data_IF_771023574657
#
_entry.id   IF_771023574657
#
_cell.length_a   1.000
_cell.length_b   1.000
_cell.length_c   1.000
_cell.angle_alpha   90.00
_cell.angle_beta   90.00
_cell.angle_gamma   90.00
#
_symmetry.space_group_name_H-M   'P 1'
#
loop_
_entity.id
_entity.type
_entity.pdbx_description
1 polymer ?
#
# COMPACT_ATOMS: atom_id res chain seq x y z
N UNK A 1 66.90 -6.74 -8.05
CA UNK A 1 67.22 -6.24 -6.61
C UNK A 1 67.69 -7.39 -6.05
N UNK A 2 68.92 -7.93 -5.67
CA UNK A 2 70.57 -7.56 -5.96
C UNK A 2 70.85 -6.19 -5.46
N UNK A 3 71.07 -6.09 -4.69
CA UNK A 3 72.19 -5.16 -4.16
C UNK A 3 72.42 -5.33 -2.46
N UNK A 4 73.93 -5.34 -1.69
CA UNK A 4 75.09 -5.27 -2.06
C UNK A 4 75.95 -5.07 -0.86
N UNK A 5 77.46 -4.85 -1.07
CA UNK A 5 78.57 -5.01 0.03
C UNK A 5 78.86 -6.57 0.27
N UNK A 6 79.75 -7.23 -0.37
CA UNK A 6 81.54 -6.31 -0.49
C UNK A 6 82.39 -5.68 0.56
N UNK A 7 83.17 -6.82 1.15
CA UNK A 7 84.48 -5.71 1.44
C UNK A 7 85.15 -6.91 1.93
N UNK A 8 86.77 -7.27 1.53
CA UNK A 8 88.27 -7.16 1.64
C UNK A 8 88.77 -7.91 2.62
N UNK A 9 89.58 -8.49 1.89
CA UNK A 9 91.34 -8.22 1.90
C UNK A 9 91.93 -8.00 3.25
N UNK A 10 93.29 -9.17 3.31
CA UNK A 10 94.48 -8.54 4.07
C UNK A 10 94.91 -10.27 4.54
N UNK A 11 95.65 -10.75 3.43
CA UNK A 11 97.47 -10.85 3.39
C UNK A 11 97.86 -10.09 4.68
N UNK A 12 98.46 -11.13 5.08
CA UNK A 12 100.46 -10.56 5.58
C UNK A 12 101.18 -11.85 5.44
N UNK A 13 101.51 -11.74 4.61
CA UNK A 13 103.31 -12.37 4.00
C UNK A 13 104.16 -11.81 4.96
N UNK A 14 105.18 -13.03 5.36
CA UNK A 14 106.53 -12.80 5.36
C UNK A 14 106.99 -11.33 6.40
N UNK A 15 107.63 -11.50 7.33
CA UNK A 15 108.79 -10.57 7.99
C UNK A 15 109.70 -11.07 8.30
N UNK A 16 110.48 -11.39 7.71
CA UNK A 16 112.18 -11.89 7.49
C UNK A 16 112.93 -10.84 8.26
N UNK A 17 113.53 -10.91 9.29
CA UNK A 17 114.91 -10.29 10.34
C UNK A 17 115.86 -11.00 10.48
N UNK A 18 117.06 -10.15 9.82
CA UNK A 18 118.29 -10.67 10.15
C UNK A 18 119.13 -11.84 9.73
N UNK A 19 119.76 -10.96 8.67
CA UNK A 19 121.14 -9.82 9.08
C UNK A 19 122.50 -11.04 9.09
N UNK A 20 123.40 -10.61 8.13
CA UNK A 20 124.44 -10.68 8.60
C UNK A 20 125.63 -11.87 9.34
N UNK A 21 126.47 -11.93 7.78
CA UNK A 21 127.28 -11.16 7.26
C UNK A 21 128.86 -11.71 7.26
N UNK A 22 129.57 -11.07 6.01
CA UNK A 22 130.98 -11.36 6.01
C UNK A 22 131.85 -12.54 6.35
N UNK A 23 132.83 -13.65 5.79
CA UNK A 23 134.37 -13.46 5.37
C UNK A 23 135.02 -13.78 5.55
N UNK A 24 136.28 -14.52 5.29
CA UNK A 24 137.23 -14.23 4.33
C UNK A 24 138.68 -14.84 4.92
N UNK A 25 139.94 -15.37 4.10
CA UNK A 25 141.20 -15.58 4.73
C UNK A 25 141.23 -16.88 5.14
N UNK A 26 142.01 -17.90 4.84
CA UNK A 26 143.53 -17.27 4.53
C UNK A 26 144.53 -18.00 5.70
N UNK A 27 145.96 -19.03 5.14
CA UNK A 27 146.43 -18.89 5.97
C UNK A 27 146.88 -20.18 7.18
N UNK A 28 147.63 -21.03 7.27
CA UNK A 28 148.44 -21.60 7.79
C UNK A 28 148.66 -21.14 9.86
N UNK A 29 148.57 -22.40 10.67
CA UNK A 29 149.03 -22.53 11.72
C UNK A 29 148.31 -22.45 12.69
N UNK A 30 148.38 -22.89 13.77
CA UNK A 30 148.03 -22.96 15.07
C UNK A 30 146.49 -24.28 15.08
N UNK A 31 146.62 -25.38 15.02
CA UNK A 31 146.00 -26.72 14.99
C UNK A 31 146.17 -27.47 16.27
N UNK A 32 145.51 -27.08 17.62
CA UNK A 32 145.40 -28.25 18.75
C UNK A 32 144.68 -27.19 19.74
N UNK A 33 143.82 -26.38 19.63
CA UNK A 33 143.68 -25.86 20.94
C UNK A 33 141.74 -25.06 20.57
N UNK A 34 141.89 -25.16 19.46
CA UNK A 34 140.12 -24.91 19.54
C UNK A 34 139.13 -25.78 18.86
N UNK A 35 139.38 -26.77 19.29
CA UNK A 35 137.92 -28.18 19.09
C UNK A 35 137.45 -28.53 20.31
N UNK A 36 137.91 -27.89 21.31
CA UNK A 36 137.30 -27.71 22.78
C UNK A 36 135.89 -26.84 22.73
N UNK A 37 136.47 -25.29 22.58
CA UNK A 37 135.00 -24.86 22.37
C UNK A 37 133.83 -25.30 21.59
N UNK A 38 133.98 -25.71 20.27
CA UNK A 38 133.31 -26.18 19.49
C UNK A 38 132.73 -27.07 20.06
N UNK A 39 132.94 -28.15 20.74
CA UNK A 39 131.65 -29.14 21.56
C UNK A 39 131.32 -28.33 22.37
N UNK A 40 131.42 -27.75 23.40
CA UNK A 40 130.94 -26.82 24.59
C UNK A 40 129.09 -25.71 23.70
N UNK A 41 129.43 -25.35 22.59
CA UNK A 41 128.54 -24.33 22.42
C UNK A 41 127.59 -25.52 21.43
N UNK A 42 127.98 -26.74 20.73
CA UNK A 42 126.77 -27.45 19.89
C UNK A 42 126.41 -28.31 20.64
N UNK A 43 126.80 -28.36 22.38
CA UNK A 43 126.00 -29.09 23.28
C UNK A 43 125.13 -28.28 24.09
N UNK A 44 125.00 -26.97 23.58
CA UNK A 44 123.96 -25.91 24.46
C UNK A 44 123.05 -25.11 23.75
N UNK A 45 123.29 -25.37 22.27
CA UNK A 45 122.35 -25.26 20.86
C UNK A 45 121.48 -27.03 20.82
N UNK A 46 122.11 -27.42 21.01
CA UNK A 46 120.96 -29.33 20.94
C UNK A 46 119.99 -29.08 22.21
N UNK A 47 120.51 -28.26 23.44
CA UNK A 47 119.92 -28.57 24.73
C UNK A 47 118.39 -27.57 24.73
N UNK A 48 118.78 -26.40 23.90
CA UNK A 48 117.83 -25.75 23.46
C UNK A 48 116.64 -25.74 22.63
N UNK A 49 117.56 -26.36 21.31
CA UNK A 49 116.46 -26.87 20.55
C UNK A 49 115.21 -27.63 21.01
N UNK A 50 116.16 -29.13 22.09
CA UNK A 50 115.37 -29.74 22.21
C UNK A 50 114.54 -29.33 23.80
N UNK A 51 114.50 -28.62 24.28
CA UNK A 51 113.72 -28.05 25.30
C UNK A 51 112.50 -27.12 24.10
N UNK A 52 112.62 -26.45 23.21
CA UNK A 52 111.90 -25.71 22.27
C UNK A 52 111.24 -26.62 21.73
N UNK A 53 111.68 -27.95 20.81
CA UNK A 53 110.72 -29.43 20.40
C UNK A 53 110.12 -29.74 21.57
N UNK A 54 110.42 -29.78 22.96
CA UNK A 54 109.68 -30.52 23.89
C UNK A 54 108.69 -29.57 24.22
N UNK A 55 108.48 -28.15 24.52
CA UNK A 55 107.47 -27.00 24.52
C UNK A 55 106.26 -27.18 23.59
N UNK A 56 106.75 -27.35 22.01
CA UNK A 56 106.20 -27.57 21.17
C UNK A 56 105.28 -28.83 20.83
N UNK A 57 105.71 -30.02 21.75
CA UNK A 57 105.05 -30.83 21.60
C UNK A 57 104.09 -32.08 22.44
N UNK A 58 104.76 -30.53 23.73
CA UNK A 58 103.65 -29.80 25.00
C UNK A 58 102.57 -29.69 24.75
N UNK A 59 102.90 -28.44 24.10
CA UNK A 59 101.30 -27.65 23.17
C UNK A 59 100.54 -28.24 22.29
N UNK A 60 101.35 -29.07 21.21
CA UNK A 60 100.74 -29.96 20.54
C UNK A 60 100.12 -31.06 21.32
N UNK A 61 100.52 -31.75 22.47
CA UNK A 61 99.57 -32.52 23.01
C UNK A 61 98.50 -32.25 23.97
N UNK A 62 98.63 -30.72 24.39
CA UNK A 62 97.22 -30.44 25.14
C UNK A 62 96.13 -30.02 24.19
N UNK A 63 96.60 -29.07 22.83
CA UNK A 63 95.70 -29.02 21.49
C UNK A 63 95.09 -29.99 21.14
N UNK A 64 95.57 -31.55 20.99
CA UNK A 64 95.16 -32.78 20.63
C UNK A 64 94.25 -33.56 21.38
N UNK A 65 94.77 -33.28 22.93
CA UNK A 65 93.81 -33.75 24.09
C UNK A 65 92.55 -33.10 24.13
N UNK A 66 92.09 -31.70 23.51
CA UNK A 66 91.38 -30.32 23.82
C UNK A 66 90.45 -30.71 22.66
N UNK A 67 91.18 -30.95 21.50
CA UNK A 67 90.24 -31.48 20.18
C UNK A 67 89.49 -32.87 20.62
N UNK A 68 90.42 -33.83 20.43
CA UNK A 68 89.99 -34.98 21.42
C UNK A 68 88.66 -34.46 22.08
N UNK A 69 88.53 -34.05 23.42
CA UNK A 69 87.80 -33.98 24.33
C UNK A 69 86.33 -33.09 23.82
N UNK A 70 86.71 -32.24 22.68
CA UNK A 70 86.10 -31.21 21.73
C UNK A 70 85.17 -32.17 20.79
N UNK A 71 85.56 -32.80 20.60
CA UNK A 71 85.18 -33.98 19.18
C UNK A 71 84.34 -35.05 19.98
N UNK A 72 84.72 -35.67 21.00
CA UNK A 72 83.77 -36.76 21.80
C UNK A 72 82.57 -35.72 22.39
N UNK A 73 82.74 -34.66 23.06
CA UNK A 73 81.47 -33.92 23.20
C UNK A 73 80.85 -33.54 21.90
N UNK A 74 80.96 -32.96 21.26
CA UNK A 74 80.35 -32.80 20.00
C UNK A 74 79.87 -33.64 19.58
N UNK A 75 80.43 -35.02 19.69
CA UNK A 75 79.85 -36.83 19.03
C UNK A 75 78.34 -36.72 20.44
N UNK A 76 78.72 -36.46 21.10
CA UNK A 76 77.39 -36.80 22.27
C UNK A 76 76.69 -35.35 21.88
N UNK A 77 76.54 -34.48 21.54
CA UNK A 77 75.73 -33.54 21.81
C UNK A 77 75.04 -33.77 19.90
N UNK A 78 75.90 -34.12 19.14
CA UNK A 78 75.13 -34.52 17.81
C UNK A 78 74.22 -35.75 18.19
N UNK A 79 74.89 -36.56 18.79
CA UNK A 79 73.93 -37.81 19.19
C UNK A 79 72.80 -37.78 20.11
N UNK A 80 72.49 -36.59 21.30
CA UNK A 80 71.54 -36.14 22.05
C UNK A 80 70.75 -35.00 20.87
N UNK A 81 71.45 -34.44 19.95
CA UNK A 81 70.64 -33.41 19.15
C UNK A 81 69.88 -34.80 18.01
N UNK A 82 70.17 -35.86 17.78
CA UNK A 82 69.65 -36.54 16.81
C UNK A 82 68.96 -37.47 17.30
N UNK A 83 68.81 -37.94 18.48
CA UNK A 83 67.46 -38.17 19.70
C UNK A 83 66.43 -37.20 19.67
N UNK A 84 66.58 -36.08 20.20
CA UNK A 84 65.66 -34.96 20.17
C UNK A 84 64.81 -34.43 18.47
N UNK A 85 65.86 -34.71 17.15
CA UNK A 85 65.22 -34.73 16.34
C UNK A 85 64.44 -35.88 15.90
N UNK A 86 64.85 -36.86 16.30
CA UNK A 86 63.90 -37.73 15.94
C UNK A 86 62.64 -38.33 16.63
N UNK A 87 62.90 -37.25 18.03
CA UNK A 87 61.71 -37.72 19.13
C UNK A 87 60.55 -36.51 18.34
N UNK A 88 61.06 -35.10 18.07
CA UNK A 88 60.28 -34.23 17.43
C UNK A 88 59.37 -34.45 15.98
N UNK A 89 60.39 -35.26 15.12
CA UNK A 89 59.97 -35.97 13.77
C UNK A 89 58.51 -37.21 13.95
N UNK A 90 58.91 -37.65 15.00
CA UNK A 90 57.77 -38.78 15.41
C UNK A 90 56.72 -38.09 15.83
N UNK A 91 56.71 -36.85 17.01
CA UNK A 91 55.93 -35.97 17.58
C UNK A 91 54.99 -35.19 16.76
N UNK A 92 55.83 -34.95 15.46
CA UNK A 92 55.07 -33.99 14.35
C UNK A 92 54.65 -34.78 13.38
N UNK A 93 54.66 -36.21 13.04
CA UNK A 93 53.80 -37.37 12.69
C UNK A 93 52.33 -37.36 12.94
N UNK A 94 52.51 -37.89 14.58
CA UNK A 94 51.24 -38.29 15.05
C UNK A 94 50.07 -37.04 15.35
N UNK A 95 51.02 -35.56 15.58
CA UNK A 95 50.17 -34.52 15.43
C UNK A 95 49.90 -33.95 13.67
N UNK A 96 50.35 -34.47 13.07
CA UNK A 96 49.90 -34.02 11.19
C UNK A 96 48.42 -34.65 11.54
N UNK A 97 48.86 -36.23 12.01
CA UNK A 97 47.21 -37.21 11.94
C UNK A 97 46.19 -36.38 12.96
N UNK A 98 46.76 -36.17 13.98
CA UNK A 98 45.71 -35.76 15.03
C UNK A 98 45.22 -34.45 14.55
N UNK A 99 45.78 -33.59 13.57
CA UNK A 99 44.99 -32.37 13.45
C UNK A 99 43.62 -33.00 12.24
N UNK A 100 44.34 -33.76 11.27
CA UNK A 100 43.36 -34.63 10.62
C UNK A 100 41.88 -34.43 11.37
N UNK A 101 42.29 -36.12 12.17
CA UNK A 101 40.92 -36.16 13.26
C UNK A 101 40.62 -35.02 13.97
N UNK A 102 40.81 -33.72 14.50
CA UNK A 102 40.29 -32.85 14.64
C UNK A 102 38.84 -31.97 13.62
N UNK A 103 39.20 -32.51 12.33
CA UNK A 103 38.49 -32.09 11.46
C UNK A 103 37.31 -33.14 10.82
N UNK A 104 37.53 -34.06 11.76
CA UNK A 104 36.48 -35.06 10.54
C UNK A 104 35.27 -35.39 10.96
N UNK A 105 34.79 -35.52 9.57
CA UNK A 105 33.40 -35.79 9.40
C UNK A 105 32.82 -36.75 9.94
N UNK A 106 31.07 -37.41 10.02
CA UNK A 106 30.84 -38.46 10.27
C UNK A 106 31.17 -39.42 9.71
N UNK A 107 31.34 -39.11 8.11
CA UNK A 107 31.58 -40.22 7.02
C UNK A 107 33.63 -40.34 7.04
N UNK A 108 34.12 -39.75 7.50
CA UNK A 108 35.46 -39.62 7.80
C UNK A 108 36.22 -40.58 8.99
N UNK A 109 35.39 -39.78 9.97
CA UNK A 109 35.63 -40.39 11.58
C UNK A 109 36.74 -41.70 11.73
N UNK A 110 35.77 -42.66 10.78
CA UNK A 110 36.57 -44.31 11.47
C UNK A 110 37.70 -44.15 10.59
N UNK A 111 37.84 -43.70 9.66
CA UNK A 111 38.93 -43.97 8.89
C UNK A 111 39.97 -42.95 9.37
N UNK A 112 39.70 -41.91 9.90
CA UNK A 112 40.94 -40.98 10.91
C UNK A 112 41.26 -41.35 12.25
N UNK A 113 40.65 -42.07 12.60
CA UNK A 113 40.88 -42.95 13.84
C UNK A 113 41.71 -43.81 13.91
N UNK A 114 41.40 -44.51 12.57
CA UNK A 114 42.41 -46.16 12.11
C UNK A 114 43.85 -45.57 12.14
N UNK A 115 44.00 -44.22 10.80
CA UNK A 115 45.26 -43.48 10.60
C UNK A 115 46.14 -43.08 12.04
N UNK A 116 44.92 -42.64 13.25
CA UNK A 116 46.31 -42.37 14.03
C UNK A 116 46.01 -43.28 14.84
N UNK A 117 45.50 -44.73 15.64
CA UNK A 117 45.78 -45.74 15.39
C UNK A 117 47.10 -46.03 15.30
N UNK A 118 47.11 -46.49 13.64
CA UNK A 118 48.25 -46.82 12.74
C UNK A 118 49.52 -45.72 13.04
N UNK A 119 49.50 -44.00 13.25
CA UNK A 119 50.68 -43.36 13.52
C UNK A 119 50.81 -43.58 14.95
N UNK A 120 50.30 -43.68 15.46
CA UNK A 120 50.41 -43.83 17.35
C UNK A 120 51.64 -45.42 17.25
N UNK A 121 51.05 -46.56 17.14
CA UNK A 121 51.70 -47.60 16.62
C UNK A 121 53.06 -47.49 15.77
N UNK A 122 53.34 -46.91 15.22
CA UNK A 122 54.62 -47.17 14.67
C UNK A 122 55.62 -45.82 15.36
N UNK A 123 55.03 -44.41 15.61
CA UNK A 123 55.71 -43.59 15.92
C UNK A 123 55.90 -43.03 17.41
N UNK A 124 54.97 -43.65 18.57
CA UNK A 124 54.63 -43.01 19.71
C UNK A 124 55.90 -43.90 20.62
N UNK A 125 56.27 -44.63 20.26
CA UNK A 125 57.69 -45.49 20.89
C UNK A 125 59.20 -44.73 21.04
N UNK A 126 59.31 -43.71 19.62
CA UNK A 126 59.93 -42.66 19.54
C UNK A 126 59.60 -41.45 20.34
N UNK A 127 58.92 -40.98 20.55
CA UNK A 127 58.32 -39.92 21.44
C UNK A 127 59.10 -39.45 22.51
N UNK A 128 59.81 -40.37 22.99
CA UNK A 128 60.51 -40.58 24.26
C UNK A 128 59.90 -39.99 25.81
N UNK A 129 60.67 -38.53 25.97
CA UNK A 129 59.67 -38.54 27.47
C UNK A 129 58.55 -37.68 26.95
N UNK A 130 58.61 -37.28 25.78
CA UNK A 130 56.93 -36.67 25.25
C UNK A 130 55.66 -37.45 25.09
N UNK A 131 55.53 -38.82 25.17
CA UNK A 131 54.57 -39.87 25.18
C UNK A 131 53.37 -39.33 26.00
N UNK A 132 53.29 -39.31 27.62
CA UNK A 132 52.66 -38.67 27.78
C UNK A 132 52.01 -37.73 27.36
N UNK A 133 52.29 -36.69 27.07
CA UNK A 133 51.95 -35.43 26.37
C UNK A 133 50.59 -35.54 25.20
N UNK A 134 51.49 -36.59 24.38
CA UNK A 134 51.04 -37.00 22.91
C UNK A 134 50.27 -37.93 22.91
N UNK A 135 49.91 -38.83 23.90
CA UNK A 135 48.70 -39.74 24.64
C UNK A 135 47.46 -38.57 24.80
N UNK A 136 48.06 -37.83 25.69
CA UNK A 136 46.69 -37.11 25.97
C UNK A 136 45.93 -35.87 25.12
N UNK A 137 46.90 -35.61 24.46
CA UNK A 137 46.97 -35.03 23.13
C UNK A 137 45.85 -35.59 22.05
N UNK A 138 45.88 -37.52 21.73
CA UNK A 138 45.42 -38.26 21.21
C UNK A 138 44.16 -38.47 21.74
N UNK A 139 43.85 -38.41 23.15
CA UNK A 139 42.76 -38.89 23.79
C UNK A 139 41.65 -37.31 24.24
N UNK A 140 41.98 -36.78 23.20
CA UNK A 140 41.48 -35.37 24.06
C UNK A 140 41.16 -35.31 22.33
N UNK A 141 42.05 -35.08 21.66
CA UNK A 141 41.65 -34.88 19.99
C UNK A 141 40.26 -36.24 19.71
N UNK A 142 40.27 -37.62 19.70
CA UNK A 142 39.43 -38.22 19.60
C UNK A 142 37.99 -38.27 19.91
N UNK A 143 38.02 -37.10 21.64
CA UNK A 143 36.76 -37.11 22.33
C UNK A 143 36.20 -35.82 21.59
N UNK A 144 37.25 -34.67 21.13
CA UNK A 144 36.46 -33.65 20.67
C UNK A 144 35.82 -33.69 19.20
N UNK A 145 36.60 -34.95 18.58
CA UNK A 145 36.25 -35.38 16.98
C UNK A 145 35.19 -36.02 17.67
N UNK A 146 35.19 -36.74 18.40
CA UNK A 146 33.85 -37.70 18.33
C UNK A 146 32.01 -37.14 18.72
N UNK A 147 32.61 -35.90 19.71
CA UNK A 147 31.47 -35.26 20.27
C UNK A 147 31.38 -33.82 19.19
N UNK A 148 31.67 -33.40 18.06
CA UNK A 148 31.90 -32.77 17.14
C UNK A 148 30.94 -33.58 16.16
N UNK A 149 31.61 -35.15 15.24
CA UNK A 149 30.60 -36.00 14.83
C UNK A 149 29.38 -36.53 15.33
N UNK A 150 28.59 -36.64 16.47
CA UNK A 150 27.44 -36.82 17.08
C UNK A 150 26.54 -35.46 17.21
N UNK A 151 27.52 -33.86 17.06
CA UNK A 151 26.52 -33.17 17.14
C UNK A 151 26.33 -32.56 15.52
N UNK A 152 26.84 -32.97 14.78
CA UNK A 152 26.90 -33.09 13.34
C UNK A 152 25.61 -33.95 12.51
N UNK A 153 25.84 -34.61 13.68
CA UNK A 153 24.95 -36.13 12.98
C UNK A 153 23.46 -35.88 13.29
N UNK A 154 23.35 -35.07 14.80
CA UNK A 154 22.03 -34.76 15.62
C UNK A 154 21.47 -33.88 14.63
N UNK A 155 22.53 -32.80 14.29
CA UNK A 155 22.09 -31.63 12.98
C UNK A 155 21.24 -31.95 11.82
N UNK A 156 21.95 -33.33 11.19
CA UNK A 156 21.59 -33.33 9.83
C UNK A 156 20.02 -34.04 10.21
N UNK A 157 19.81 -34.41 11.17
CA UNK A 157 18.76 -35.55 11.80
C UNK A 157 17.72 -34.62 11.70
N UNK A 158 17.68 -33.26 12.93
CA UNK A 158 17.04 -32.43 12.67
C UNK A 158 16.56 -31.37 11.61
N UNK A 159 17.42 -31.26 10.78
CA UNK A 159 17.31 -30.41 9.76
C UNK A 159 16.52 -31.41 8.28
N UNK A 160 16.83 -32.73 8.16
CA UNK A 160 16.32 -33.46 7.58
C UNK A 160 14.39 -33.50 8.20
N UNK A 161 14.24 -33.48 9.41
CA UNK A 161 13.16 -33.80 9.94
C UNK A 161 12.56 -32.35 9.97
N UNK A 162 13.04 -31.21 9.89
CA UNK A 162 12.54 -29.83 9.38
C UNK A 162 11.66 -29.70 8.28
N UNK A 163 12.73 -30.38 7.15
CA UNK A 163 12.58 -30.48 5.53
C UNK A 163 11.44 -31.01 5.79
N UNK A 164 11.39 -32.58 5.88
CA UNK A 164 10.31 -33.24 6.01
C UNK A 164 8.87 -32.80 6.59
N UNK A 165 8.63 -32.03 8.05
CA UNK A 165 7.80 -31.50 8.24
C UNK A 165 7.40 -30.10 7.41
N UNK A 166 8.11 -29.36 7.09
CA UNK A 166 8.37 -28.46 6.66
C UNK A 166 7.48 -28.93 4.91
N UNK A 167 7.62 -29.94 4.29
CA UNK A 167 7.16 -30.20 2.85
C UNK A 167 6.04 -30.58 3.47
N UNK A 168 5.55 -31.70 4.23
CA UNK A 168 4.17 -32.01 4.81
C UNK A 168 3.47 -30.70 4.78
N UNK A 169 3.94 -29.62 5.51
CA UNK A 169 3.02 -28.72 5.72
C UNK A 169 2.48 -27.98 4.34
N UNK A 170 3.41 -27.67 3.36
CA UNK A 170 3.56 -27.15 2.27
C UNK A 170 2.48 -27.93 1.04
N UNK A 171 2.31 -29.38 1.66
CA UNK A 171 1.60 -30.65 0.59
C UNK A 171 0.14 -30.18 0.99
N UNK A 172 0.22 -30.36 2.57
CA UNK A 172 -1.43 -29.80 3.37
C UNK A 172 -1.52 -28.29 2.72
N UNK A 173 -0.92 -27.39 2.81
CA UNK A 173 -1.24 -26.05 2.03
C UNK A 173 -1.37 -26.12 0.84
N UNK A 174 -1.17 -26.32 -0.17
CA UNK A 174 -1.32 -27.00 -1.10
C UNK A 174 -2.70 -27.20 -1.54
N UNK A 175 -2.60 -28.34 -1.22
CA UNK A 175 -4.47 -29.59 -0.97
C UNK A 175 -5.62 -28.54 -0.45
N UNK A 176 -5.07 -27.76 0.44
CA UNK A 176 -6.13 -26.71 1.02
C UNK A 176 -6.56 -25.57 -0.05
N UNK A 177 -5.43 -25.13 -0.82
CA UNK A 177 -5.36 -23.94 -1.78
C UNK A 177 -6.35 -24.44 -3.00
N UNK A 178 -6.03 -25.65 -3.28
CA UNK A 178 -6.53 -26.31 -4.37
C UNK A 178 -7.96 -26.85 -4.24
N UNK A 179 -8.71 -27.10 -3.15
CA UNK A 179 -9.91 -27.32 -2.20
C UNK A 179 -11.01 -26.39 -2.80
N UNK A 180 -9.88 -24.86 -2.26
CA UNK A 180 -10.67 -23.59 -2.06
C UNK A 180 -10.97 -23.05 -3.04
N UNK A 181 -9.87 -22.95 -4.04
CA UNK A 181 -10.06 -22.67 -5.94
C UNK A 181 -11.43 -23.57 -6.37
N UNK A 182 -11.45 -24.46 -5.98
CA UNK A 182 -12.71 -25.47 -6.91
C UNK A 182 -14.19 -25.54 -6.25
N UNK A 183 -14.15 -24.78 -5.02
CA UNK A 183 -15.06 -23.74 -4.68
C UNK A 183 -15.22 -22.87 -5.22
N UNK A 184 -14.38 -21.97 -4.60
CA UNK A 184 -14.70 -20.64 -5.57
C UNK A 184 -15.49 -20.40 -7.13
N UNK A 185 -14.56 -21.89 -7.68
CA UNK A 185 -15.03 -21.87 -9.29
C UNK A 185 -16.43 -22.06 -9.37
N UNK A 186 -16.99 -23.35 -8.44
CA UNK A 186 -18.59 -23.89 -7.89
C UNK A 186 -19.26 -22.50 -8.37
N UNK A 187 -19.02 -21.55 -7.28
CA UNK A 187 -19.66 -20.28 -6.93
C UNK A 187 -19.41 -19.53 -8.09
N UNK A 188 -18.39 -19.15 -8.29
CA UNK A 188 -18.61 -18.56 -9.97
C UNK A 188 -19.49 -18.92 -10.84
N UNK A 189 -19.51 -19.68 -10.92
CA UNK A 189 -20.31 -20.52 -12.19
C UNK A 189 -21.74 -20.65 -11.70
N UNK A 190 -22.44 -20.82 -10.86
CA UNK A 190 -23.89 -20.49 -9.66
C UNK A 190 -23.96 -18.51 -10.14
N UNK A 191 -22.45 -17.93 -9.70
CA UNK A 191 -23.33 -16.78 -10.05
C UNK A 191 -23.41 -16.33 -11.60
N UNK A 192 -22.44 -16.85 -12.51
CA UNK A 192 -22.82 -16.64 -14.07
C UNK A 192 -23.77 -17.20 -14.68
N UNK A 193 -24.68 -18.15 -13.97
CA UNK A 193 -25.54 -19.32 -14.09
C UNK A 193 -26.68 -17.87 -13.64
N UNK A 194 -27.17 -17.15 -12.89
CA UNK A 194 -27.74 -16.28 -12.11
C UNK A 194 -28.12 -15.24 -12.91
N UNK A 195 -26.57 -14.77 -13.35
CA UNK A 195 -26.57 -13.74 -14.37
C UNK A 195 -27.27 -13.47 -15.46
N UNK A 196 -26.60 -14.89 -16.36
CA UNK A 196 -27.59 -15.21 -17.35
C UNK A 196 -28.89 -15.17 -17.34
N UNK A 197 -29.75 -16.19 -16.23
CA UNK A 197 -30.95 -15.77 -15.82
C UNK A 197 -31.69 -14.34 -15.75
N UNK A 198 -30.43 -13.50 -15.53
CA UNK A 198 -31.09 -12.12 -15.36
C UNK A 198 -31.39 -11.47 -16.38
N UNK A 199 -30.23 -11.61 -17.30
CA UNK A 199 -30.53 -11.11 -18.09
C UNK A 199 -31.56 -12.01 -19.13
N UNK A 200 -31.87 -12.67 -19.13
CA UNK A 200 -33.24 -13.26 -20.08
C UNK A 200 -34.26 -12.80 -19.61
N UNK A 201 -34.57 -12.71 -17.93
CA UNK A 201 -35.52 -12.10 -18.06
C UNK A 201 -35.77 -10.82 -17.83
N UNK A 202 -34.63 -9.84 -17.79
CA UNK A 202 -34.76 -8.07 -18.52
C UNK A 202 -34.57 -8.23 -19.74
N UNK A 203 -34.16 -9.04 -20.69
CA UNK A 203 -34.66 -8.84 -22.17
C UNK A 203 -36.19 -9.48 -22.19
N UNK A 204 -37.30 -10.36 -21.63
CA UNK A 204 -38.51 -10.91 -21.98
C UNK A 204 -39.10 -9.64 -21.24
N UNK A 205 -38.94 -8.95 -20.35
CA UNK A 205 -39.75 -7.87 -19.35
C UNK A 205 -39.86 -6.23 -20.87
N UNK A 206 -38.67 -6.18 -21.10
CA UNK A 206 -38.39 -4.89 -22.26
C UNK A 206 -39.15 -5.77 -23.23
N UNK A 207 -39.26 -6.62 -23.53
CA UNK A 207 -40.54 -7.08 -24.32
C UNK A 207 -42.16 -7.00 -24.32
N UNK A 208 -42.13 -7.18 -23.18
CA UNK A 208 -43.70 -7.19 -22.73
C UNK A 208 -44.06 -6.15 -21.33
N UNK A 209 -43.05 -4.98 -21.35
CA UNK A 209 -43.38 -3.63 -20.46
C UNK A 209 -44.29 -2.72 -21.35
N UNK A 210 -44.41 -3.03 -22.26
CA UNK A 210 -45.75 -2.37 -23.25
C UNK A 210 -47.32 -2.47 -22.11
N UNK A 211 -47.08 -2.08 -21.10
CA UNK A 211 -48.37 -2.79 -20.49
C UNK A 211 -49.43 -1.30 -20.11
N UNK A 212 -50.53 -0.99 -20.12
CA UNK A 212 -51.35 -0.20 -20.03
C UNK A 212 -51.71 0.39 -18.46
N UNK A 213 -51.09 -0.15 -17.44
CA UNK A 213 -51.32 0.09 -16.39
C UNK A 213 -49.97 0.24 -14.85
N UNK A 214 -49.52 0.69 -14.40
CA UNK A 214 -48.40 0.68 -13.30
C UNK A 214 -48.54 -0.93 -12.92
N UNK A 215 -49.69 -1.65 -12.13
CA UNK A 215 -49.95 -2.53 -11.73
C UNK A 215 -49.34 -3.67 -12.15
N UNK A 216 -49.40 -3.47 -13.44
CA UNK A 216 -49.28 -4.72 -14.91
C UNK A 216 -47.81 -4.74 -14.95
N UNK A 217 -47.11 -3.58 -14.73
CA UNK A 217 -45.65 -3.16 -14.81
C UNK A 217 -45.06 -3.86 -13.67
N UNK A 218 -45.50 -3.43 -12.42
CA UNK A 218 -44.94 -3.83 -11.12
C UNK A 218 -45.07 -5.44 -11.58
N UNK A 219 -46.20 -6.25 -11.63
CA UNK A 219 -46.10 -7.66 -11.85
C UNK A 219 -44.88 -8.23 -12.71
N UNK A 220 -45.60 -7.90 -14.10
CA UNK A 220 -44.25 -8.23 -14.87
C UNK A 220 -42.77 -8.23 -14.22
N UNK A 221 -42.40 -7.10 -13.53
CA UNK A 221 -41.19 -6.66 -12.93
C UNK A 221 -40.98 -7.70 -12.04
N UNK A 222 -41.22 -8.15 -11.34
CA UNK A 222 -41.09 -9.27 -10.19
C UNK A 222 -40.61 -10.56 -10.39
N UNK A 223 -40.70 -11.05 -11.92
CA UNK A 223 -39.38 -11.94 -12.09
C UNK A 223 -38.10 -11.39 -12.72
N UNK A 224 -38.41 -10.23 -13.01
CA UNK A 224 -36.53 -9.86 -12.72
C UNK A 224 -36.02 -9.18 -11.77
N UNK A 225 -36.86 -8.42 -10.60
CA UNK A 225 -36.38 -8.65 -9.36
C UNK A 225 -35.89 -9.74 -8.81
N UNK A 226 -36.50 -10.75 -8.68
CA UNK A 226 -36.17 -11.95 -7.91
C UNK A 226 -34.74 -12.62 -8.53
N UNK A 227 -34.74 -12.51 -9.75
CA UNK A 227 -33.67 -12.86 -10.64
C UNK A 227 -32.50 -12.29 -10.35
N UNK A 228 -32.55 -10.89 -10.02
CA UNK A 228 -31.70 -9.92 -10.03
C UNK A 228 -31.31 -10.38 -8.21
N UNK A 229 -31.98 -10.38 -7.32
CA UNK A 229 -31.67 -10.42 -6.24
C UNK A 229 -31.47 -11.94 -6.24
N UNK A 230 -31.26 -13.15 -6.48
CA UNK A 230 -30.55 -14.26 -6.57
C UNK A 230 -29.33 -13.90 -7.44
N UNK A 231 -29.15 -13.22 -8.73
CA UNK A 231 -27.72 -12.77 -9.41
C UNK A 231 -26.56 -12.39 -7.65
N UNK A 232 -27.26 -11.21 -7.69
CA UNK A 232 -27.02 -10.05 -6.65
C UNK A 232 -25.99 -11.14 -5.39
N UNK A 233 -27.11 -12.13 -4.44
CA UNK A 233 -26.74 -12.23 -3.59
C UNK A 233 -25.44 -13.77 -3.55
N UNK A 234 -25.54 -14.36 -4.81
CA UNK A 234 -24.54 -15.38 -5.39
C UNK A 234 -23.11 -14.86 -6.25
N UNK A 235 -23.26 -13.64 -6.04
CA UNK A 235 -21.90 -12.56 -6.44
C UNK A 235 -21.62 -12.13 -5.00
N UNK A 236 -22.13 -11.76 -4.42
CA UNK A 236 -21.70 -11.13 -2.99
C UNK A 236 -21.31 -12.80 -2.66
N UNK A 237 -21.78 -13.81 -2.72
CA UNK A 237 -21.38 -14.55 -1.95
C UNK A 237 -19.52 -15.18 -2.22
N UNK A 238 -19.32 -15.06 -3.53
CA UNK A 238 -18.21 -15.13 -4.73
C UNK A 238 -17.22 -14.27 -3.74
N UNK A 239 -17.54 -12.75 -3.52
CA UNK A 239 -16.51 -11.76 -2.99
C UNK A 239 -16.38 -12.27 -1.53
N UNK A 240 -17.19 -12.54 -0.63
CA UNK A 240 -16.89 -12.43 0.67
C UNK A 240 -16.43 -13.88 1.07
N UNK A 241 -16.25 -14.95 0.00
CA UNK A 241 -15.37 -16.44 -0.15
C UNK A 241 -13.73 -15.87 -0.40
N UNK A 242 -13.94 -15.09 -1.57
CA UNK A 242 -12.45 -14.45 -1.57
C UNK A 242 -12.02 -13.62 -0.27
N UNK A 243 -12.68 -12.53 0.20
CA UNK A 243 -12.59 -12.13 1.14
C UNK A 243 -12.08 -13.03 2.58
N UNK A 244 -12.32 -14.09 2.78
CA UNK A 244 -12.38 -14.66 4.00
C UNK A 244 -10.92 -15.84 3.44
N UNK A 245 -11.06 -16.31 2.02
CA UNK A 245 -9.94 -17.37 1.91
C UNK A 245 -8.76 -16.55 1.34
N UNK A 246 -8.68 -15.76 0.58
CA UNK A 246 -7.35 -15.06 -0.01
C UNK A 246 -6.05 -15.56 0.17
N UNK A 247 -5.84 -15.19 1.58
CA UNK A 247 -4.92 -15.64 2.31
C UNK A 247 -4.13 -17.10 2.13
N UNK A 248 -5.15 -17.83 2.43
CA UNK A 248 -4.99 -19.26 2.68
C UNK A 248 -5.06 -19.89 0.33
N UNK A 249 -5.25 -19.53 -0.35
CA UNK A 249 -5.31 -19.28 -1.99
C UNK A 249 -3.93 -19.13 -2.00
N UNK A 250 -4.06 -18.21 -1.71
CA UNK A 250 -1.92 -17.63 -2.59
C UNK A 250 -1.01 -18.37 -1.70
N UNK A 251 -0.65 -19.65 -1.42
CA UNK A 251 0.33 -20.28 -1.32
C UNK A 251 1.71 -19.43 -1.80
N UNK A 252 2.16 -18.63 -1.53
CA UNK A 252 3.86 -18.84 -1.76
C UNK A 252 4.55 -19.39 -1.53
N UNK A 253 5.44 -20.18 -2.68
CA UNK A 253 6.73 -20.66 -2.04
C UNK A 253 7.44 -20.19 -1.14
N UNK A 254 8.08 -20.96 -0.29
CA UNK A 254 9.18 -19.89 0.62
C UNK A 254 10.14 -19.69 -0.05
N UNK A 255 10.50 -18.49 -0.11
CA UNK A 255 12.02 -17.79 -0.74
C UNK A 255 13.14 -18.90 -0.15
N UNK A 256 13.62 -19.18 -1.07
CA UNK A 256 14.99 -20.36 -0.84
C UNK A 256 15.88 -19.58 0.63
N UNK A 257 16.00 -20.52 1.86
CA UNK A 257 17.26 -20.62 2.28
C UNK A 257 18.00 -21.71 1.85
N UNK A 258 19.01 -20.71 0.67
CA UNK A 258 20.07 -21.33 0.47
C UNK A 258 21.09 -21.72 1.32
N UNK A 259 21.06 -23.00 1.14
CA UNK A 259 22.41 -23.33 2.02
C UNK A 259 23.50 -22.76 1.67
N UNK A 260 24.53 -22.11 2.51
CA UNK A 260 25.46 -20.92 2.22
C UNK A 260 26.73 -22.38 1.57
N UNK A 261 26.29 -22.77 0.29
CA UNK A 261 27.92 -23.71 -0.20
C UNK A 261 27.51 -24.02 -1.37
N UNK A 262 28.96 -23.06 -2.34
CA UNK A 262 28.99 -23.26 -3.41
C UNK A 262 27.82 -23.36 -4.75
N UNK A 263 27.63 -22.27 -5.67
CA UNK A 263 26.71 -22.26 -7.02
C UNK A 263 27.75 -23.41 -7.77
N UNK A 264 26.99 -24.21 -8.61
CA UNK A 264 26.67 -24.86 -9.38
C UNK A 264 25.31 -24.04 -10.32
N UNK A 265 25.66 -23.83 -11.62
CA UNK A 265 24.61 -22.59 -12.38
C UNK A 265 23.19 -23.61 -13.08
N UNK A 266 23.60 -25.07 -13.32
CA UNK A 266 22.85 -25.96 -13.86
C UNK A 266 21.51 -26.57 -13.90
N UNK A 267 21.79 -26.33 -12.08
CA UNK A 267 20.47 -26.76 -12.21
C UNK A 267 18.78 -25.66 -12.26
N UNK A 268 18.96 -24.79 -12.52
CA UNK A 268 18.21 -23.65 -12.22
C UNK A 268 16.79 -23.09 -12.86
N UNK A 269 17.03 -24.34 -14.18
CA UNK A 269 15.57 -24.51 -15.26
C UNK A 269 14.74 -25.34 -14.59
N UNK A 270 14.56 -26.17 -14.10
CA UNK A 270 13.49 -27.59 -14.24
C UNK A 270 12.44 -27.50 -13.18
N UNK A 271 13.21 -26.69 -12.07
CA UNK A 271 11.97 -26.44 -10.70
C UNK A 271 11.67 -24.98 -10.76
N UNK A 272 11.27 -24.69 -12.25
CA UNK A 272 10.29 -23.10 -11.79
C UNK A 272 9.44 -22.65 -12.34
N UNK A 273 8.36 -23.84 -12.63
CA UNK A 273 7.18 -24.29 -13.66
C UNK A 273 6.28 -24.63 -13.49
N UNK A 274 6.51 -25.89 -12.42
CA UNK A 274 4.85 -26.52 -11.90
C UNK A 274 3.64 -25.51 -10.47
N UNK A 275 5.01 -24.54 -10.27
CA UNK A 275 4.05 -24.09 -9.07
C UNK A 275 3.37 -23.05 -9.46
N UNK A 276 3.21 -22.38 -10.44
CA UNK A 276 2.43 -21.15 -10.60
C UNK A 276 0.86 -21.46 -11.30
N UNK A 277 0.50 -22.66 -10.98
CA UNK A 277 -1.00 -23.00 -11.44
C UNK A 277 -2.09 -22.28 -10.47
N UNK A 278 -1.60 -22.37 -8.93
CA UNK A 278 -2.76 -21.76 -8.26
C UNK A 278 -3.18 -20.58 -8.08
N UNK A 279 -1.94 -19.79 -8.34
CA UNK A 279 -2.27 -18.25 -8.40
C UNK A 279 -2.48 -17.57 -9.56
N UNK A 280 -2.07 -18.69 -10.29
CA UNK A 280 -2.73 -18.33 -12.12
C UNK A 280 -4.13 -18.55 -12.47
N UNK A 281 -4.65 -19.37 -11.24
CA UNK A 281 -5.63 -19.74 -11.26
C UNK A 281 -7.06 -19.14 -10.48
N UNK A 282 -6.24 -18.77 -9.54
CA UNK A 282 -6.94 -17.63 -8.55
C UNK A 282 -7.41 -16.51 -9.18
N UNK A 283 -6.39 -15.88 -9.99
CA UNK A 283 -6.61 -14.52 -10.66
C UNK A 283 -7.66 -14.44 -11.91
N UNK A 284 -7.52 -15.89 -12.55
CA UNK A 284 -8.51 -15.70 -13.37
C UNK A 284 -9.78 -16.06 -12.96
N UNK A 285 -10.05 -16.50 -11.85
CA UNK A 285 -11.69 -17.07 -11.00
C UNK A 285 -11.64 -15.50 -10.58
N UNK A 286 -11.08 -14.22 -9.95
CA UNK A 286 -11.20 -13.35 -9.59
C UNK A 286 -11.87 -12.48 -10.37
N UNK A 287 -11.37 -12.35 -11.98
CA UNK A 287 -11.47 -11.87 -13.01
C UNK A 287 -12.88 -11.71 -13.30
N UNK A 288 -13.18 -13.45 -13.14
CA UNK A 288 -14.54 -13.93 -13.65
C UNK A 288 -15.57 -13.34 -12.94
N UNK A 289 -15.38 -12.86 -11.27
CA UNK A 289 -16.69 -12.94 -10.42
C UNK A 289 -16.54 -11.22 -10.33
N UNK A 290 -15.75 -10.19 -11.00
CA UNK A 290 -15.33 -9.07 -10.77
C UNK A 290 -16.55 -8.78 -12.71
N UNK A 291 -16.66 -9.64 -13.50
CA UNK A 291 -16.89 -9.46 -14.75
C UNK A 291 -18.63 -9.80 -14.46
N UNK A 292 -18.28 -10.91 -13.78
CA UNK A 292 -19.78 -10.89 -13.39
C UNK A 292 -20.45 -10.47 -12.56
N UNK A 293 -20.29 -9.93 -11.71
CA UNK A 293 -20.16 -8.74 -10.73
C UNK A 293 -20.83 -7.03 -11.43
N UNK A 294 -20.13 -6.70 -12.64
CA UNK A 294 -19.86 -5.87 -13.06
C UNK A 294 -21.41 -5.84 -14.72
N UNK A 295 -21.82 -6.88 -14.92
CA UNK A 295 -22.96 -7.50 -15.96
C UNK A 295 -24.12 -7.55 -15.13
N UNK A 296 -24.21 -7.82 -13.94
CA UNK A 296 -25.41 -8.01 -12.68
C UNK A 296 -25.80 -6.14 -12.81
N UNK A 297 -24.59 -5.59 -12.05
CA UNK A 297 -24.92 -4.24 -12.09
C UNK A 297 -25.34 -3.24 -12.83
N UNK A 298 -24.88 -3.92 -13.94
CA UNK A 298 -25.43 -3.11 -15.51
C UNK A 298 -26.52 -3.52 -15.88
N UNK A 299 -27.07 -4.86 -15.73
CA UNK A 299 -28.48 -5.56 -16.10
C UNK A 299 -29.24 -5.03 -15.49
N UNK A 300 -29.17 -4.89 -13.83
CA UNK A 300 -29.80 -4.30 -13.18
C UNK A 300 -30.43 -2.64 -13.47
N UNK A 301 -29.16 -1.82 -13.47
CA UNK A 301 -29.61 -0.55 -14.08
C UNK A 301 -30.05 0.00 -15.08
N UNK A 302 -30.17 -1.38 -16.09
CA UNK A 302 -30.97 -1.48 -17.52
C UNK A 302 -32.28 -1.66 -17.24
N UNK A 303 -32.31 -2.66 -16.70
CA UNK A 303 -34.12 -3.02 -15.78
C UNK A 303 -34.41 -1.89 -14.99
N UNK A 304 -33.91 -1.13 -13.92
CA UNK A 304 -34.66 -0.25 -13.55
C UNK A 304 -34.97 0.87 -14.07
N UNK A 305 -34.23 1.09 -15.36
CA UNK A 305 -34.62 2.42 -16.46
C UNK A 305 -35.65 2.08 -17.15
N UNK A 306 -35.72 0.73 -17.74
CA UNK A 306 -36.67 0.08 -17.91
C UNK A 306 -37.60 0.20 -17.59
N UNK A 307 -38.11 -0.07 -16.13
CA UNK A 307 -39.21 -0.08 -15.48
C UNK A 307 -39.90 1.25 -15.72
N UNK A 308 -39.04 2.63 -15.44
CA UNK A 308 -39.17 3.19 -14.40
C UNK A 308 -39.91 4.05 -16.21
N UNK A 309 -39.33 3.73 -17.16
CA UNK A 309 -39.95 4.22 -18.50
C UNK A 309 -41.30 3.74 -18.80
N UNK A 310 -41.30 2.31 -18.47
CA UNK A 310 -43.11 1.15 -18.61
C UNK A 310 -43.71 1.76 -17.90
N UNK A 311 -43.22 2.23 -16.33
CA UNK A 311 -44.38 2.92 -15.47
C UNK A 311 -44.97 4.23 -16.27
N UNK A 312 -43.97 5.67 -16.52
CA UNK A 312 -43.87 6.62 -17.04
C UNK A 312 -45.21 6.19 -18.37
N UNK A 313 -44.94 5.82 -19.24
CA UNK A 313 -45.97 5.20 -20.52
C UNK A 313 -47.19 4.51 -20.13
N UNK A 314 -47.61 3.63 -18.68
CA UNK A 314 -48.38 3.22 -18.41
C UNK A 314 -49.35 4.34 -17.79
N UNK A 315 -48.83 5.26 -17.10
CA UNK A 315 -49.64 6.16 -16.79
C UNK A 315 -50.24 7.31 -17.53
N UNK A 316 -48.79 7.48 -18.74
CA UNK A 316 -49.19 8.64 -19.81
C UNK A 316 -50.46 7.71 -20.60
N UNK A 317 -50.69 6.44 -21.21
CA UNK A 317 -51.47 5.61 -21.13
C UNK A 317 -53.02 5.60 -20.87
N UNK A 318 -52.98 5.80 -19.61
CA UNK A 318 -53.81 5.60 -18.21
C UNK A 318 -54.54 6.91 -18.37
N UNK A 319 -53.75 8.56 -18.76
CA UNK A 319 -54.21 9.69 -19.06
C UNK A 319 -55.08 10.05 -20.06
N UNK A 320 -54.56 9.58 -21.16
CA UNK A 320 -54.88 9.58 -22.42
C UNK A 320 -55.74 8.79 -23.10
N UNK A 321 -56.25 7.47 -22.14
CA UNK A 321 -57.60 6.54 -21.84
C UNK A 321 -58.62 7.38 -21.12
N UNK A 322 -58.50 8.60 -20.15
CA UNK A 322 -59.46 9.21 -19.99
C UNK A 322 -59.71 10.07 -20.60
N UNK A 323 -58.58 10.88 -20.80
CA UNK A 323 -59.43 11.99 -22.32
C UNK A 323 -59.99 11.56 -23.31
N UNK A 324 -59.45 10.46 -23.70
CA UNK A 324 -60.31 9.54 -24.80
C UNK A 324 -61.84 9.28 -24.32
N UNK A 325 -61.80 8.71 -23.24
CA UNK A 325 -63.15 8.80 -22.69
C UNK A 325 -64.46 9.78 -22.27
N UNK A 326 -63.61 11.12 -22.04
CA UNK A 326 -64.21 12.18 -22.26
C UNK A 326 -64.67 12.87 -23.44
N UNK A 327 -63.61 12.41 -24.31
CA UNK A 327 -63.66 12.81 -25.52
C UNK A 327 -64.92 11.89 -26.42
N UNK A 328 -65.05 10.36 -26.10
CA UNK A 328 -65.85 10.30 -26.61
C UNK A 328 -67.12 10.31 -26.04
N UNK A 329 -67.53 10.45 -24.68
CA UNK A 329 -68.39 10.98 -24.07
C UNK A 329 -69.26 12.20 -24.40
N UNK A 330 -68.53 13.14 -25.33
CA UNK A 330 -69.11 14.50 -25.74
C UNK A 330 -69.17 14.71 -27.37
N UNK A 331 -68.44 13.63 -27.74
CA UNK A 331 -68.66 13.54 -29.56
C UNK A 331 -69.80 12.49 -29.95
N UNK A 332 -70.79 13.45 -29.82
CA UNK A 332 -72.19 12.45 -30.08
C UNK A 332 -72.70 12.01 -31.56
N UNK A 333 -71.54 12.81 -32.61
CA UNK A 333 -71.56 12.56 -34.07
C UNK A 333 -70.99 11.50 -34.37
N UNK A 334 -69.62 10.87 -33.13
CA UNK A 334 -69.17 10.13 -33.55
C UNK A 334 -68.08 9.89 -35.08
N UNK A 335 -68.23 11.08 -35.29
CA UNK A 335 -67.27 11.73 -36.50
C UNK A 335 -66.07 11.51 -36.23
N UNK A 336 -65.32 11.46 -35.36
CA UNK A 336 -64.12 11.72 -34.71
C UNK A 336 -63.48 13.30 -34.41
N UNK A 337 -64.64 14.30 -34.52
CA UNK A 337 -64.41 15.87 -34.30
C UNK A 337 -65.42 16.65 -33.49
N UNK A 338 -64.64 16.93 -32.74
CA UNK A 338 -66.14 17.80 -31.68
C UNK A 338 -66.50 19.30 -32.22
N UNK A 339 -67.35 19.52 -32.53
CA UNK A 339 -68.32 20.78 -33.18
C UNK A 339 -68.81 21.46 -32.12
N UNK A 340 -69.18 22.62 -32.72
CA UNK A 340 -69.29 24.19 -31.54
C UNK A 340 -69.92 23.77 -30.43
N UNK A 341 -71.32 22.81 -30.94
CA UNK A 341 -71.85 22.76 -30.05
C UNK A 341 -71.81 21.41 -28.84
N UNK A 342 -70.86 20.85 -29.11
CA UNK A 342 -70.48 19.45 -28.19
C UNK A 342 -69.24 20.13 -27.22
N UNK A 343 -68.27 21.03 -28.15
CA UNK A 343 -67.53 21.96 -27.02
C UNK A 343 -68.15 22.59 -25.97
N UNK A 344 -69.42 23.38 -26.44
CA UNK A 344 -70.10 24.07 -25.27
C UNK A 344 -70.70 23.61 -24.40
N UNK A 345 -71.36 22.19 -24.80
CA UNK A 345 -71.58 20.92 -23.80
C UNK A 345 -70.57 20.36 -22.68
N UNK A 346 -69.45 20.56 -23.21
CA UNK A 346 -68.30 19.75 -23.16
C UNK A 346 -67.59 20.63 -21.65
N UNK A 347 -67.58 21.80 -22.00
CA UNK A 347 -67.48 22.97 -21.19
C UNK A 347 -68.58 23.40 -19.93
N UNK A 348 -70.09 23.51 -20.59
CA UNK A 348 -70.98 23.27 -19.33
C UNK A 348 -71.28 21.91 -18.80
N UNK A 349 -70.68 20.56 -19.10
CA UNK A 349 -70.66 19.35 -18.46
C UNK A 349 -69.62 19.24 -17.30
N UNK A 350 -68.17 19.71 -17.80
CA UNK A 350 -67.27 19.33 -16.84
C UNK A 350 -67.11 20.33 -16.03
N UNK A 351 -67.04 21.42 -16.71
CA UNK A 351 -66.60 22.93 -15.65
C UNK A 351 -67.40 23.58 -15.16
N UNK A 352 -68.84 23.23 -15.33
CA UNK A 352 -70.38 24.43 -15.49
C UNK A 352 -70.03 25.51 -15.37
N UNK A 353 -69.39 25.89 -16.46
CA UNK A 353 -68.97 27.02 -17.34
C UNK A 353 -70.05 27.44 -18.74
N UNK A 354 -70.81 28.17 -19.13
CA UNK A 354 -71.31 28.98 -20.34
C UNK A 354 -70.40 29.52 -21.18
N UNK A 355 -70.20 28.95 -22.10
CA UNK A 355 -68.71 29.17 -22.76
C UNK A 355 -69.44 30.39 -23.63
N UNK A 356 -69.20 31.63 -24.12
CA UNK A 356 -69.77 32.70 -24.96
C UNK A 356 -69.52 32.38 -26.21
N UNK A 357 -70.32 32.83 -27.46
CA UNK A 357 -70.22 32.41 -28.46
C UNK A 357 -69.02 32.40 -29.43
N UNK A 358 -68.70 34.21 -29.23
CA UNK A 358 -67.47 34.69 -29.80
C UNK A 358 -66.30 33.88 -29.34
N UNK A 359 -65.97 33.62 -28.11
CA UNK A 359 -65.09 32.55 -27.49
C UNK A 359 -64.64 31.15 -28.61
N UNK A 360 -65.98 30.74 -28.30
CA UNK A 360 -65.85 29.43 -29.34
C UNK A 360 -65.42 29.72 -30.60
N UNK A 361 -66.05 30.57 -31.34
CA UNK A 361 -65.61 30.84 -32.61
C UNK A 361 -64.21 31.26 -32.47
N UNK A 362 -63.18 31.87 -32.28
CA UNK A 362 -62.16 32.48 -31.99
C UNK A 362 -61.43 31.05 -31.54
N UNK A 363 -61.57 29.74 -30.73
CA UNK A 363 -61.28 28.37 -30.46
C UNK A 363 -61.10 27.58 -31.99
N UNK A 364 -62.22 27.42 -32.47
CA UNK A 364 -62.49 26.95 -34.03
C UNK A 364 -61.85 27.30 -34.46
N UNK A 365 -61.23 28.81 -34.68
CA UNK A 365 -60.57 29.56 -36.20
C UNK A 365 -59.02 28.88 -35.65
N UNK A 366 -59.20 29.21 -34.30
CA UNK A 366 -57.05 28.98 -33.95
C UNK A 366 -56.83 27.34 -33.90
N UNK A 367 -57.98 26.28 -33.26
CA UNK A 367 -57.52 24.75 -33.02
C UNK A 367 -57.82 24.21 -34.31
N UNK A 368 -59.33 24.52 -35.00
CA UNK A 368 -58.92 23.67 -35.87
C UNK A 368 -58.64 23.46 -37.70
N UNK A 369 -57.73 24.87 -37.70
CA UNK A 369 -57.09 25.32 -38.80
C UNK A 369 -57.76 25.20 -39.98
N UNK A 370 -59.40 25.87 -39.96
CA UNK A 370 -59.64 25.24 -40.79
C UNK A 370 -60.66 24.67 -41.05
N UNK A 371 -60.71 23.40 -40.26
CA UNK A 371 -61.48 22.08 -40.35
C UNK A 371 -63.00 22.34 -39.36
N UNK A 372 -63.72 21.74 -39.83
CA UNK A 372 -64.88 21.62 -39.33
C UNK A 372 -65.51 21.22 -37.62
N UNK A 373 -64.34 20.80 -37.12
CA UNK A 373 -64.33 20.36 -35.65
C UNK A 373 -63.02 20.45 -35.54
N UNK A 374 -63.16 19.88 -34.03
CA UNK A 374 -61.30 19.60 -33.41
C UNK A 374 -61.27 18.51 -33.12
N UNK A 375 -60.28 17.81 -33.30
CA UNK A 375 -59.98 15.73 -33.58
C UNK A 375 -59.32 16.12 -32.22
N UNK A 376 -59.27 15.01 -32.14
CA UNK A 376 -58.94 13.92 -30.80
C UNK A 376 -58.07 14.66 -30.15
N UNK A 377 -57.13 14.07 -31.17
CA UNK A 377 -55.22 14.88 -30.78
C UNK A 377 -55.08 16.20 -30.40
N UNK A 378 -56.45 17.00 -30.78
CA UNK A 378 -56.62 17.91 -29.88
C UNK A 378 -57.16 18.52 -29.03
N UNK A 379 -57.83 17.92 -28.53
CA UNK A 379 -58.86 17.95 -27.38
C UNK A 379 -58.29 18.54 -26.44
N UNK A 380 -56.95 18.81 -25.89
CA UNK A 380 -55.81 19.15 -24.86
C UNK A 380 -56.04 20.81 -25.01
N UNK A 381 -55.70 20.67 -26.03
CA UNK A 381 -56.32 22.41 -26.64
C UNK A 381 -57.27 23.16 -26.28
N UNK A 382 -58.22 22.21 -27.01
CA UNK A 382 -59.96 22.72 -26.18
C UNK A 382 -60.07 22.86 -25.01
N UNK A 383 -59.41 21.70 -23.62
CA UNK A 383 -59.53 22.14 -22.35
C UNK A 383 -58.89 23.42 -21.91
N UNK A 384 -57.48 23.53 -22.29
CA UNK A 384 -56.66 25.10 -22.25
C UNK A 384 -57.54 26.12 -22.50
N UNK A 385 -58.22 26.28 -23.90
CA UNK A 385 -59.12 26.99 -23.96
C UNK A 385 -60.24 27.96 -23.76
N UNK A 386 -61.02 26.62 -23.07
CA UNK A 386 -62.24 26.62 -22.44
C UNK A 386 -61.97 27.37 -20.71
N UNK A 387 -60.34 26.95 -20.25
CA UNK A 387 -59.91 27.77 -18.81
C UNK A 387 -59.45 29.07 -19.18
N UNK A 388 -58.78 29.51 -20.41
CA UNK A 388 -58.53 30.76 -21.00
C UNK A 388 -60.05 31.58 -20.65
N UNK A 389 -61.10 31.24 -21.32
CA UNK A 389 -62.75 31.61 -21.55
C UNK A 389 -63.23 31.83 -19.96
N UNK A 390 -62.92 30.89 -19.07
CA UNK A 390 -63.23 31.29 -18.00
C UNK A 390 -62.58 31.88 -17.07
N UNK A 391 -61.36 32.14 -17.44
CA UNK A 391 -60.57 33.05 -16.61
C UNK A 391 -60.99 35.03 -17.20
N UNK A 392 -61.18 34.59 -18.74
CA UNK A 392 -61.34 36.03 -19.17
C UNK A 392 -62.69 36.22 -18.54
N UNK A 393 -63.66 35.44 -18.54
CA UNK A 393 -64.93 35.78 -18.06
C UNK A 393 -64.85 36.05 -16.42
N UNK A 394 -64.52 35.82 -15.71
CA UNK A 394 -64.14 35.67 -14.00
C UNK A 394 -63.37 36.85 -14.07
N UNK A 395 -62.20 37.40 -14.93
CA UNK A 395 -61.42 39.05 -14.91
C UNK A 395 -62.15 40.10 -15.07
N UNK A 396 -63.62 40.25 -16.23
CA UNK A 396 -64.61 40.78 -16.70
C UNK A 396 -65.26 41.03 -15.26
N UNK A 397 -65.55 39.63 -14.91
CA UNK A 397 -66.08 40.36 -13.16
C UNK A 397 -65.87 41.63 -12.09
N UNK A 398 -64.55 40.96 -12.51
CA UNK A 398 -63.53 41.28 -11.15
C UNK A 398 -63.31 42.82 -11.38
N UNK A 399 -63.19 43.22 -12.83
CA UNK A 399 -62.98 44.55 -13.54
C UNK A 399 -64.34 45.19 -13.26
N UNK A 400 -65.47 44.90 -13.46
CA UNK A 400 -66.80 45.41 -13.27
C UNK A 400 -66.85 45.46 -12.03
N UNK A 401 -66.54 44.90 -10.74
CA UNK A 401 -66.72 45.27 -9.14
C UNK A 401 -65.73 46.09 -9.26
N UNK A 402 -64.21 45.99 -9.64
CA UNK A 402 -63.67 47.07 -8.88
C UNK A 402 -64.03 48.76 -9.77
N UNK A 403 -64.97 48.91 -11.22
CA UNK A 403 -65.30 49.93 -11.23
C UNK A 403 -66.73 50.58 -11.14
N UNK A 404 -67.38 49.82 -10.23
CA UNK A 404 -67.92 49.54 -9.52
C UNK A 404 -67.82 50.18 -8.07
N UNK A 405 -66.97 49.61 -7.34
CA UNK A 405 -65.94 50.11 -5.90
C UNK A 405 -65.82 51.36 -6.21
N UNK A 406 -65.17 51.77 -7.26
CA UNK A 406 -63.85 53.10 -8.07
C UNK A 406 -65.25 54.40 -7.92
N UNK A 407 -65.88 53.52 -8.56
CA UNK A 407 -67.78 54.88 -8.54
C UNK A 407 -67.95 54.81 -7.14
N UNK A 408 -68.68 54.03 -6.30
CA UNK A 408 -68.80 54.56 -4.96
C UNK A 408 -67.74 55.18 -3.91
N UNK A 409 -66.18 54.69 -3.56
CA UNK A 409 -65.20 55.50 -3.53
C UNK A 409 -65.83 56.94 -3.87
N UNK A 410 -65.40 57.10 -5.40
CA UNK A 410 -65.68 58.16 -5.74
C UNK A 410 -66.85 59.40 -4.98
N UNK A 411 -67.83 59.10 -5.48
CA UNK A 411 -69.18 59.22 -4.55
C UNK A 411 -68.89 59.42 -3.18
N UNK A 412 -68.39 58.70 -2.36
CA UNK A 412 -67.91 59.13 -1.06
C UNK A 412 -67.10 59.93 -1.04
N UNK A 413 -66.21 59.88 -1.56
CA UNK A 413 -65.10 60.95 -1.30
C UNK A 413 -65.75 62.63 -1.78
N UNK A 414 -66.80 62.50 -2.34
CA UNK A 414 -66.79 63.95 -3.10
C UNK A 414 -68.19 64.39 -1.99
N UNK A 415 -69.41 63.50 -1.28
CA UNK A 415 -70.05 63.48 -0.31
C UNK A 415 -69.24 63.55 1.17
N UNK A 416 -68.10 63.17 1.23
CA UNK A 416 -66.84 63.45 1.88
C UNK A 416 -66.14 65.01 1.73
N UNK A 417 -65.96 65.50 0.83
CA UNK A 417 -65.11 66.86 0.04
C UNK A 417 -66.45 67.77 0.64
N UNK A 418 -67.80 67.67 0.20
CA UNK A 418 -68.71 68.56 0.44
C UNK A 418 -69.17 68.57 1.90
N UNK A 419 -68.85 67.65 3.07
CA UNK A 419 -68.71 67.72 4.57
C UNK A 419 -67.36 68.14 5.04
N UNK A 420 -66.17 68.10 4.38
CA UNK A 420 -65.21 69.22 5.31
C UNK A 420 -65.29 70.63 4.89
N UNK A 421 -66.00 71.08 3.28
CA UNK A 421 -66.16 72.23 3.28
C UNK A 421 -67.07 72.72 3.96
N UNK A 422 -68.36 72.22 4.63
CA UNK A 422 -69.33 72.88 5.24
C UNK A 422 -68.81 72.66 6.66
N UNK A 423 -67.60 72.13 7.51
CA UNK A 423 -67.05 71.96 8.50
C UNK A 423 -65.86 73.51 8.24
N UNK A 424 -65.16 73.55 7.74
CA UNK A 424 -64.47 74.33 6.84
C UNK A 424 -64.81 75.89 6.94
N UNK A 425 -66.18 75.76 5.94
CA UNK A 425 -66.72 77.08 6.01
C UNK A 425 -67.50 78.06 7.39
N UNK A 426 -68.02 76.56 8.58
CA UNK A 426 -68.61 77.08 9.88
C UNK A 426 -67.23 77.29 10.53
N UNK A 427 -65.58 76.46 10.36
CA UNK A 427 -65.05 77.30 11.50
C UNK A 427 -64.42 78.71 11.09
N UNK A 428 -64.67 78.80 9.52
CA UNK A 428 -63.86 80.37 9.03
C UNK A 428 -64.97 81.39 9.70
N UNK A 429 -66.63 80.88 9.64
CA UNK A 429 -67.90 81.58 10.35
C UNK A 429 -66.96 82.17 11.16
N UNK A 430 -66.64 80.80 12.72
CA UNK A 430 -66.35 80.95 14.09
C UNK A 430 -65.59 81.90 14.05
N UNK A 431 -64.49 81.84 13.21
CA UNK A 431 -63.17 82.09 13.53
C UNK A 431 -62.97 83.59 13.79
N UNK A 432 -63.72 84.84 13.26
CA UNK A 432 -64.10 86.28 13.54
C UNK A 432 -64.79 86.02 14.44
N UNK A 433 -66.00 85.50 15.92
CA UNK A 433 -66.18 85.57 16.45
C UNK A 433 -65.45 85.30 17.66
N UNK A 434 -64.81 84.19 17.52
CA UNK A 434 -63.74 83.90 18.35
C UNK A 434 -62.77 84.94 18.63
N UNK A 435 -62.39 86.03 17.48
CA UNK A 435 -61.19 86.49 17.71
C UNK A 435 -61.48 88.07 18.24
N UNK A 436 -63.22 88.20 18.13
CA UNK A 436 -63.83 89.53 18.87
C UNK A 436 -63.88 89.01 20.41
N UNK A 437 -64.57 87.96 20.50
CA UNK A 437 -64.41 87.52 22.38
C UNK A 437 -63.15 87.47 22.67
N UNK A 438 -62.34 86.95 21.74
CA UNK A 438 -60.73 86.88 22.53
C UNK A 438 -60.39 88.40 22.61
N UNK A 439 -60.87 88.98 21.64
CA UNK A 439 -60.28 90.64 22.12
C UNK A 439 -61.01 91.84 22.99
N UNK A 440 -62.14 91.30 23.10
CA UNK A 440 -63.11 92.02 24.40
C UNK A 440 -62.48 91.11 25.54
N UNK A 441 -62.67 90.20 25.75
CA UNK A 441 -61.87 89.43 27.22
C UNK A 441 -60.57 89.82 27.61
N UNK A 442 -59.66 90.24 26.58
CA UNK A 442 -58.01 90.80 26.61
C UNK A 442 -58.55 92.33 26.91
N UNK A 443 -59.62 93.13 26.90
CA UNK A 443 -59.97 93.97 27.31
C UNK A 443 -60.27 94.35 29.10
N UNK A 444 -60.99 93.11 29.26
CA UNK A 444 -61.56 92.99 31.05
C UNK A 444 -60.60 93.39 31.71
N UNK A 445 -59.40 93.17 31.76
CA UNK A 445 -58.15 93.48 33.33
C UNK A 445 -58.33 94.90 33.05
N UNK A 446 -58.04 95.64 32.29
CA UNK A 446 -58.10 96.81 32.20
C UNK A 446 -59.26 97.77 32.13
N UNK A 447 -60.39 97.09 31.97
CA UNK A 447 -61.68 97.94 32.22
C UNK A 447 -62.32 97.90 33.35
N UNK A 448 -61.56 96.33 34.13
CA UNK A 448 -62.17 96.39 35.88
C UNK A 448 -61.37 97.24 36.60
N UNK A 449 -60.09 97.65 36.54
CA UNK A 449 -59.61 98.40 37.14
C UNK A 449 -60.59 99.67 37.34
N UNK A 450 -61.31 100.51 36.39
CA UNK A 450 -62.41 101.58 36.42
C UNK A 450 -63.52 101.46 36.37
N UNK A 451 -64.17 100.36 35.80
CA UNK A 451 -65.50 100.33 36.01
C UNK A 451 -66.32 99.63 37.32
N UNK A 452 -66.87 100.26 37.85
CA UNK A 452 -67.86 100.26 39.30
C UNK A 452 -68.48 98.73 38.87
N UNK A 453 -68.81 98.01 40.07
CA UNK A 453 -69.76 96.91 39.83
C UNK A 453 -70.57 96.38 39.22
N UNK A 454 -71.51 97.65 39.27
CA UNK A 454 -72.88 97.29 38.50
C UNK A 454 -72.61 97.53 36.88
N UNK A 455 -71.57 98.00 36.65
CA UNK A 455 -71.22 98.63 35.35
C UNK A 455 -70.34 97.10 34.46
N UNK A 456 -69.36 96.55 35.40
CA UNK A 456 -68.74 95.25 35.32
C UNK A 456 -69.67 93.97 34.56
N UNK A 457 -70.90 94.06 35.89
CA UNK A 457 -71.75 92.64 35.22
C UNK A 457 -72.37 93.38 33.88
N UNK A 458 -72.70 94.45 33.50
CA UNK A 458 -73.07 94.65 32.35
C UNK A 458 -72.29 94.21 30.83
N UNK A 459 -71.51 94.97 31.12
CA UNK A 459 -70.30 94.20 30.52
C UNK A 459 -69.44 93.09 30.19
N UNK A 460 -70.03 92.26 31.42
CA UNK A 460 -69.94 90.22 31.41
C UNK A 460 -71.09 89.83 30.75
N UNK A 461 -72.62 90.49 30.49
CA UNK A 461 -73.58 90.04 29.94
C UNK A 461 -73.01 90.58 28.56
N UNK A 462 -72.88 92.08 27.99
CA UNK A 462 -72.34 92.02 26.50
C UNK A 462 -71.41 91.00 26.05
N UNK A 463 -70.23 90.63 26.73
CA UNK A 463 -69.55 89.88 25.99
C UNK A 463 -69.67 88.14 26.52
N UNK A 464 -70.96 87.71 26.94
CA UNK A 464 -71.85 86.79 26.78
C UNK A 464 -72.62 86.62 26.05
N UNK A 465 -72.96 87.82 25.17
CA UNK A 465 -74.00 88.11 24.28
C UNK A 465 -73.22 87.56 22.70
N UNK A 466 -71.62 88.19 22.94
CA UNK A 466 -71.24 87.85 21.83
C UNK A 466 -70.88 86.04 21.31
#
# INVERSE_FOLDING_TARGET
>A
QQSWQQQSWQQQSWGQNGKGGKGGGGGGGWQQQQQQQKQQQEEMNRKRMAEQQARMAQQKAQQEEMQRKKAEEQRKQMEDLRKKQAEQKAQMAIRQVLNKVKLATPETFDKLKEELAQSLAKEFENCGAQKPKIQEESDKALEQASTKVEAIKEKRLKDEEAKREAERKRQEAIGKAVDLLAELEGLTNDAETAATKLQAAGATFVKNADVDTEAKVDKAAVSVEKANKQAADKVAACLEFLKENTAAMKVLPPIGMKPAGKQTEETKKEEADEDKPTLQKMQKIQIRVNTCKAGVDKETKLFEGAKATAKKRAVARQQMAKVKTVFSKYNKTKDGVLKKQEIAAFAKGEYKFTMPADALDSLLQVIAAGGKGVEEAQFHRVKAAVGLAREKAMDLKRKAAREEREKELAEQKEKMQVSITKVQDATKAAEPQVTEVAAQAQKLPAEAKTLKSPAMLARADEIQAL
#
